data_IF_914610287159
#
_entry.id   IF_914610287159
#
_cell.length_a   1.000
_cell.length_b   1.000
_cell.length_c   1.000
_cell.angle_alpha   90.00
_cell.angle_beta   90.00
_cell.angle_gamma   90.00
#
_symmetry.space_group_name_H-M   'P 1'
#
loop_
_entity.id
_entity.type
_entity.pdbx_description
1 polymer ?
#
# COMPACT_ATOMS: atom_id res chain seq x y z
N UNK A 1 -30.07 -28.90 -2.56
CA UNK A 1 -28.89 -28.55 -3.27
C UNK A 1 -29.09 -27.34 -3.04
N UNK A 2 -27.80 -26.96 -2.04
CA UNK A 2 -27.20 -25.62 -1.81
C UNK A 2 -26.17 -24.62 -2.77
N UNK A 3 -26.47 -23.43 -2.82
CA UNK A 3 -25.39 -22.95 -3.81
C UNK A 3 -24.24 -23.39 -3.34
N UNK A 4 -23.00 -23.36 -4.62
CA UNK A 4 -21.77 -24.15 -4.54
C UNK A 4 -21.10 -23.09 -4.02
N UNK A 5 -20.34 -23.91 -3.19
CA UNK A 5 -19.15 -22.78 -2.39
C UNK A 5 -17.89 -22.23 -3.75
N UNK A 6 -18.02 -20.67 -3.48
CA UNK A 6 -16.85 -20.68 -4.36
C UNK A 6 -15.54 -20.78 -4.63
N UNK A 7 -15.53 -21.78 -5.16
CA UNK A 7 -13.91 -22.29 -5.11
C UNK A 7 -12.60 -21.12 -4.47
N UNK A 8 -12.17 -22.15 -3.41
CA UNK A 8 -10.76 -21.14 -2.64
C UNK A 8 -10.29 -20.77 -3.37
N UNK A 9 -10.35 -19.00 -4.25
CA UNK A 9 -9.24 -18.42 -4.45
C UNK A 9 -8.29 -18.47 -3.83
N UNK A 10 -7.09 -19.22 -4.40
CA UNK A 10 -5.97 -19.49 -3.06
C UNK A 10 -5.31 -17.78 -3.35
N UNK A 11 -5.48 -17.47 -4.35
CA UNK A 11 -4.95 -15.42 -4.48
C UNK A 11 -5.76 -14.29 -4.73
N UNK A 12 -5.56 -14.11 -3.87
CA UNK A 12 -6.50 -12.31 -3.45
C UNK A 12 -6.33 -11.30 -4.81
N UNK A 13 -4.79 -11.53 -4.69
CA UNK A 13 -4.21 -10.65 -6.24
C UNK A 13 -3.10 -11.62 -6.69
N UNK A 14 -3.45 -11.36 -8.38
CA UNK A 14 -2.60 -11.85 -9.20
C UNK A 14 -2.07 -11.29 -10.47
N UNK A 15 -0.93 -11.11 -10.33
CA UNK A 15 -0.36 -10.49 -11.69
C UNK A 15 -0.24 -11.58 -12.72
N UNK A 16 0.22 -11.49 -14.14
CA UNK A 16 0.64 -11.77 -15.17
C UNK A 16 1.55 -10.92 -16.03
N UNK A 17 2.36 -11.27 -16.20
CA UNK A 17 3.23 -10.10 -17.18
C UNK A 17 2.91 -8.66 -17.34
N UNK A 18 2.86 -8.26 -16.01
CA UNK A 18 2.28 -6.36 -16.02
C UNK A 18 3.08 -5.97 -16.54
N UNK A 19 2.78 -4.79 -17.12
CA UNK A 19 3.39 -4.01 -17.80
C UNK A 19 3.51 -2.41 -18.06
N UNK A 20 3.75 -1.66 -17.89
CA UNK A 20 3.31 0.06 -18.14
C UNK A 20 4.73 0.70 -18.79
N UNK A 21 4.33 1.05 -19.53
CA UNK A 21 5.30 2.17 -20.98
C UNK A 21 4.64 3.58 -21.06
N UNK A 22 5.10 4.01 -20.83
CA UNK A 22 5.18 5.60 -21.05
C UNK A 22 5.71 6.31 -22.20
N UNK A 23 5.67 6.37 -23.69
CA UNK A 23 5.98 6.71 -25.03
C UNK A 23 7.26 5.87 -24.87
N UNK A 24 8.67 5.57 -25.16
CA UNK A 24 9.74 5.58 -24.85
C UNK A 24 9.89 4.32 -23.99
N UNK A 25 9.54 4.81 -22.31
CA UNK A 25 10.21 4.41 -21.49
C UNK A 25 9.46 3.27 -20.67
N UNK A 26 9.85 2.46 -19.96
CA UNK A 26 8.93 1.48 -19.63
C UNK A 26 9.37 1.77 -18.15
N UNK A 27 8.04 1.65 -17.08
CA UNK A 27 8.17 1.89 -15.65
C UNK A 27 7.65 0.42 -15.10
N UNK A 28 7.20 -0.14 -15.40
CA UNK A 28 7.15 -1.63 -15.02
C UNK A 28 7.05 -2.58 -15.88
N UNK A 29 7.79 -3.68 -16.28
CA UNK A 29 8.34 -4.33 -17.13
C UNK A 29 8.00 -6.06 -16.96
N UNK A 30 7.17 -6.39 -16.82
CA UNK A 30 6.80 -8.17 -16.93
C UNK A 30 6.55 -8.57 -15.65
N UNK A 31 5.67 -7.56 -14.58
CA UNK A 31 5.52 -8.48 -13.35
C UNK A 31 4.77 -9.90 -13.53
N UNK A 32 5.07 -10.74 -12.62
CA UNK A 32 4.08 -11.41 -12.15
C UNK A 32 4.33 -11.88 -10.97
N UNK A 33 3.96 -12.30 -10.14
CA UNK A 33 3.35 -12.20 -8.79
C UNK A 33 2.15 -12.49 -8.37
N UNK A 34 1.98 -13.84 -7.44
CA UNK A 34 0.50 -13.69 -6.19
C UNK A 34 0.77 -13.35 -5.47
N UNK A 35 -0.74 -12.93 -4.38
CA UNK A 35 -0.78 -12.52 -3.17
C UNK A 35 -1.72 -13.45 -2.44
N UNK A 36 -1.68 -14.17 -1.58
CA UNK A 36 -3.10 -14.68 -0.35
C UNK A 36 -4.11 -13.85 -0.09
N UNK A 37 -4.74 -14.70 0.66
CA UNK A 37 -5.50 -14.19 2.03
C UNK A 37 -4.65 -14.21 2.81
N UNK A 38 -4.90 -13.09 3.61
CA UNK A 38 -4.23 -13.38 4.97
C UNK A 38 -2.88 -12.71 5.03
N UNK A 39 -2.29 -12.71 4.14
CA UNK A 39 -0.73 -11.68 3.36
C UNK A 39 -0.35 -10.96 3.66
N UNK A 40 0.40 -10.34 4.59
CA UNK A 40 1.12 -8.50 4.14
C UNK A 40 2.06 -9.02 3.36
N UNK A 41 1.97 -8.50 2.34
CA UNK A 41 3.44 -7.93 1.16
C UNK A 41 4.34 -6.89 1.49
N UNK A 42 5.23 -6.70 1.58
CA UNK A 42 6.26 -5.84 1.56
C UNK A 42 6.65 -5.34 -0.04
N UNK A 43 6.15 -4.33 -0.68
CA UNK A 43 6.35 -3.78 -1.80
C UNK A 43 7.73 -2.98 -1.81
N UNK A 44 8.57 -3.49 -2.20
CA UNK A 44 10.17 -2.34 -2.04
C UNK A 44 10.53 -1.94 -3.34
N UNK A 45 11.07 -0.98 -3.05
CA UNK A 45 12.07 -0.53 -4.33
C UNK A 45 12.64 1.16 -4.45
N UNK A 46 13.66 1.31 -4.92
CA UNK A 46 14.06 2.72 -4.83
C UNK A 46 12.90 3.77 -5.46
N UNK A 47 13.28 4.93 -4.93
CA UNK A 47 12.59 6.21 -5.97
C UNK A 47 12.69 5.71 -7.32
N UNK A 48 11.31 5.41 -8.34
CA UNK A 48 11.73 5.34 -9.82
C UNK A 48 11.49 4.11 -9.77
N UNK A 49 11.63 2.93 -8.81
CA UNK A 49 11.66 1.81 -9.56
C UNK A 49 10.72 1.51 -10.19
N UNK A 50 9.05 1.75 -10.34
CA UNK A 50 7.49 1.14 -10.22
C UNK A 50 6.70 1.02 -9.77
N UNK A 51 6.96 1.03 -8.35
CA UNK A 51 6.15 0.56 -7.09
C UNK A 51 4.55 1.56 -7.07
N UNK A 52 4.92 2.94 -6.99
CA UNK A 52 3.29 3.82 -7.26
C UNK A 52 2.85 3.70 -8.63
N UNK A 53 3.75 3.26 -9.78
CA UNK A 53 3.00 2.83 -10.87
C UNK A 53 2.05 1.78 -10.87
N UNK A 54 3.30 0.76 -10.06
CA UNK A 54 2.25 -1.06 -10.12
C UNK A 54 0.84 -0.76 -9.37
N UNK A 55 1.35 0.09 -8.13
CA UNK A 55 -0.22 -0.04 -7.43
C UNK A 55 -1.29 0.78 -8.35
N UNK A 56 -0.88 2.18 -8.76
CA UNK A 56 -1.75 2.80 -9.70
C UNK A 56 -2.45 1.90 -10.62
N UNK A 57 -1.35 0.81 -11.36
CA UNK A 57 -2.51 -0.42 -12.24
C UNK A 57 -3.23 -0.83 -11.79
N UNK A 58 -2.92 -1.83 -10.24
CA UNK A 58 -3.54 -2.35 -9.57
C UNK A 58 -4.83 -2.16 -8.90
N UNK A 59 -5.04 -0.57 -8.85
CA UNK A 59 -6.14 0.24 -8.39
C UNK A 59 -7.27 0.89 -9.33
N UNK A 60 -6.91 0.13 -10.27
CA UNK A 60 -7.51 0.79 -11.58
C UNK A 60 -7.09 2.19 -12.13
N UNK A 61 -6.29 3.09 -11.06
CA UNK A 61 -6.33 4.31 -11.67
C UNK A 61 -5.29 4.69 -12.66
N UNK A 62 -4.31 3.23 -13.51
CA UNK A 62 -3.91 3.46 -14.33
C UNK A 62 -4.27 2.19 -15.20
N UNK A 63 -4.03 2.53 -16.70
CA UNK A 63 -4.56 0.80 -17.49
C UNK A 63 -2.66 0.75 -17.62
N UNK A 64 -3.04 -0.83 -17.73
CA UNK A 64 -1.57 -1.39 -17.97
C UNK A 64 -1.10 -0.73 -19.74
N UNK A 65 -0.06 -1.14 -20.10
CA UNK A 65 0.49 -1.53 -21.71
C UNK A 65 0.34 -2.86 -22.03
N UNK A 66 0.56 -3.77 -21.29
CA UNK A 66 0.08 -5.26 -21.67
C UNK A 66 0.51 -5.69 -20.16
N UNK A 67 -0.26 -7.35 -20.37
CA UNK A 67 -0.27 -7.96 -19.14
C UNK A 67 -1.99 -7.77 -18.97
N UNK A 68 -1.83 -8.96 -17.66
CA UNK A 68 -3.58 -8.50 -16.96
C UNK A 68 -3.21 -9.22 -15.44
N UNK A 69 -4.24 -8.24 -14.70
CA UNK A 69 -3.87 -8.61 -13.11
C UNK A 69 -5.42 -8.65 -13.24
N UNK A 70 -5.67 -10.02 -11.66
CA UNK A 70 -7.04 -9.95 -11.01
C UNK A 70 -6.92 -9.72 -9.37
N UNK A 71 -8.28 -9.24 -9.13
CA UNK A 71 -8.62 -9.03 -7.64
C UNK A 71 -9.43 -9.18 -7.16
N UNK A 72 -9.12 -10.30 -6.24
CA UNK A 72 -10.54 -10.93 -5.15
C UNK A 72 -11.01 -12.16 -6.71
N UNK A 73 -10.18 -12.44 -7.90
CA UNK A 73 -11.50 -12.74 -9.02
C UNK A 73 -11.45 -12.13 -10.42
N UNK A 74 -11.90 -10.55 -9.97
CA UNK A 74 -12.27 -9.57 -10.69
C UNK A 74 -10.81 -9.44 -11.86
N UNK A 75 -11.23 -9.55 -12.85
CA UNK A 75 -10.34 -8.84 -13.91
C UNK A 75 -10.23 -6.86 -13.72
N UNK A 76 -8.85 -6.94 -13.94
CA UNK A 76 -8.76 -5.18 -14.16
C UNK A 76 -9.34 -4.37 -14.74
N UNK A 77 -9.17 -5.07 -16.47
CA UNK A 77 -10.11 -3.93 -17.28
C UNK A 77 -10.99 -4.66 -17.65
N UNK A 78 -11.79 -5.92 -17.33
CA UNK A 78 -13.28 -6.02 -17.67
C UNK A 78 -14.54 -5.75 -16.57
N UNK A 79 -13.53 -6.02 -15.60
CA UNK A 79 -14.60 -5.88 -14.07
C UNK A 79 -13.71 -4.84 -13.63
N UNK A 80 -13.58 -3.68 -13.70
CA UNK A 80 -12.94 -2.49 -13.25
C UNK A 80 -13.36 -2.14 -11.74
N UNK A 81 -15.22 -1.77 -11.73
CA UNK A 81 -16.06 -1.48 -10.63
C UNK A 81 -15.69 -2.09 -9.49
N UNK A 82 -15.96 -4.17 -9.91
CA UNK A 82 -15.48 -4.91 -9.08
C UNK A 82 -14.57 -5.02 -8.59
N UNK A 83 -13.44 -4.23 -9.20
CA UNK A 83 -12.24 -4.21 -9.07
C UNK A 83 -12.21 -3.21 -7.52
N UNK A 84 -12.77 -1.92 -8.01
CA UNK A 84 -12.41 -0.49 -7.00
C UNK A 84 -13.77 -1.26 -5.83
N UNK A 85 -14.25 -1.79 -5.74
CA UNK A 85 -15.37 -2.33 -5.08
C UNK A 85 -14.56 -3.05 -3.81
N UNK A 86 -13.92 -3.86 -4.38
CA UNK A 86 -12.34 -4.58 -3.70
C UNK A 86 -11.71 -4.51 -2.81
N UNK A 87 -11.46 -3.27 -3.49
CA UNK A 87 -9.94 -2.75 -2.60
C UNK A 87 -10.09 -1.42 -1.43
N UNK A 88 -9.65 -1.22 -0.52
CA UNK A 88 -9.16 -0.06 -0.44
C UNK A 88 -7.66 0.40 -0.90
N UNK A 89 -7.57 1.79 -1.05
CA UNK A 89 -6.00 2.40 -1.43
C UNK A 89 -5.67 3.42 -0.27
N UNK A 90 -4.79 3.49 -0.11
CA UNK A 90 -4.02 4.79 0.94
C UNK A 90 -2.97 5.51 -0.56
N UNK A 91 -2.43 6.23 -0.77
CA UNK A 91 -1.75 7.33 -2.06
C UNK A 91 -0.83 7.79 -0.86
N UNK A 92 -0.20 7.91 -1.43
CA UNK A 92 1.10 8.70 -1.00
C UNK A 92 1.23 9.89 -0.90
N UNK A 93 0.16 10.53 -1.63
CA UNK A 93 0.03 11.89 -1.88
C UNK A 93 -0.97 12.72 -0.91
N UNK A 94 -1.82 11.40 -0.54
CA UNK A 94 -2.56 12.14 0.75
C UNK A 94 -3.79 12.74 0.26
N UNK A 95 -4.42 12.60 -1.34
CA UNK A 95 -5.03 13.96 -1.78
C UNK A 95 -5.88 13.59 -1.10
N UNK A 96 -7.32 14.80 -0.99
CA UNK A 96 -8.41 14.51 -0.67
C UNK A 96 -9.30 16.06 -1.16
N UNK A 97 -10.52 16.04 -1.09
CA UNK A 97 -11.12 17.09 -1.37
C UNK A 97 -11.20 18.17 0.32
N UNK A 98 -10.34 19.22 -0.60
CA UNK A 98 -9.78 20.36 0.75
C UNK A 98 -10.78 21.08 1.38
N UNK A 99 -12.02 21.35 0.13
CA UNK A 99 -13.17 22.18 0.79
C UNK A 99 -13.69 21.16 1.69
N UNK A 100 -13.98 20.17 1.87
CA UNK A 100 -15.06 19.49 2.70
C UNK A 100 -14.45 19.01 4.08
N UNK A 101 -15.18 19.12 5.16
CA UNK A 101 -14.92 18.60 6.67
C UNK A 101 -14.60 17.08 6.94
N UNK A 102 -13.71 16.93 7.69
CA UNK A 102 -13.24 15.60 7.56
C UNK A 102 -14.55 14.53 7.66
N UNK A 103 -15.74 15.07 8.19
CA UNK A 103 -16.90 14.28 8.26
C UNK A 103 -17.71 13.90 6.95
N UNK A 104 -17.62 15.33 6.22
CA UNK A 104 -18.37 15.49 5.09
C UNK A 104 -17.84 14.41 4.14
N UNK A 105 -16.32 14.41 3.74
CA UNK A 105 -15.53 13.40 3.04
C UNK A 105 -15.43 11.83 3.15
N UNK A 106 -16.04 11.42 4.48
CA UNK A 106 -16.16 10.17 5.28
C UNK A 106 -17.18 9.70 5.05
N UNK A 107 -18.51 10.20 4.74
CA UNK A 107 -19.90 10.10 4.49
C UNK A 107 -19.84 10.07 3.24
N UNK A 108 -19.40 11.04 2.48
CA UNK A 108 -19.42 10.76 0.80
C UNK A 108 -18.96 9.72 0.12
N UNK A 109 -17.94 9.39 1.03
CA UNK A 109 -16.62 7.92 0.58
C UNK A 109 -17.95 6.66 0.83
N UNK A 110 -18.60 6.55 1.86
CA UNK A 110 -19.38 5.84 3.02
C UNK A 110 -20.62 5.52 1.51
N UNK A 111 -21.01 6.06 1.16
CA UNK A 111 -22.28 6.70 -0.04
C UNK A 111 -21.72 6.22 -1.36
N UNK A 112 -20.44 6.52 -1.83
CA UNK A 112 -19.99 6.17 -2.97
C UNK A 112 -19.60 4.60 -2.63
N UNK A 113 -19.65 4.01 -1.64
CA UNK A 113 -19.52 2.70 -1.54
C UNK A 113 -20.64 1.82 -1.08
N UNK A 114 -22.31 2.71 -1.26
CA UNK A 114 -23.43 1.88 -1.00
C UNK A 114 -23.80 1.75 0.58
N UNK A 115 -22.50 1.85 1.88
CA UNK A 115 -22.94 2.00 2.75
C UNK A 115 -23.96 2.98 3.32
N UNK A 116 -24.83 2.29 3.90
CA UNK A 116 -25.64 3.29 4.77
C UNK A 116 -25.15 3.98 5.95
N UNK A 117 -25.69 5.43 6.01
CA UNK A 117 -25.66 6.15 7.40
C UNK A 117 -25.41 5.28 8.35
N UNK A 118 -26.29 4.63 8.96
CA UNK A 118 -26.48 3.88 9.94
C UNK A 118 -25.25 2.84 10.22
N UNK A 119 -24.66 2.70 9.15
CA UNK A 119 -23.47 1.38 9.32
C UNK A 119 -22.28 2.41 9.16
N UNK A 120 -22.33 3.72 8.55
CA UNK A 120 -20.69 4.33 8.11
C UNK A 120 -20.38 4.91 9.46
N UNK A 121 -21.42 5.66 10.15
CA UNK A 121 -21.10 6.41 11.10
C UNK A 121 -20.37 5.90 12.19
N UNK A 122 -21.14 4.73 13.26
CA UNK A 122 -20.02 4.18 14.00
C UNK A 122 -18.91 3.70 13.73
N UNK A 123 -18.78 3.43 12.08
CA UNK A 123 -17.36 2.53 11.81
C UNK A 123 -16.41 3.91 12.08
N UNK A 124 -17.02 5.07 11.29
CA UNK A 124 -15.90 6.60 11.22
C UNK A 124 -15.67 6.97 12.36
N UNK A 125 -16.94 6.61 13.82
CA UNK A 125 -16.58 7.14 15.50
C UNK A 125 -15.68 6.43 15.74
N UNK A 126 -15.61 4.81 15.32
CA UNK A 126 -14.47 3.97 15.98
C UNK A 126 -12.97 4.21 15.47
N UNK A 127 -12.61 4.58 14.11
CA UNK A 127 -11.62 5.36 13.42
C UNK A 127 -10.92 6.55 13.69
N UNK A 128 -11.86 7.18 13.97
CA UNK A 128 -11.22 8.61 14.47
C UNK A 128 -11.12 8.63 15.89
N UNK A 129 -11.67 7.48 17.08
CA UNK A 129 -11.19 7.47 18.10
C UNK A 129 -10.14 6.42 18.12
N UNK A 130 -9.85 5.59 17.74
CA UNK A 130 -8.75 4.90 17.29
C UNK A 130 -7.23 5.78 17.18
N UNK A 131 -7.59 6.73 15.90
CA UNK A 131 -6.31 7.50 15.30
C UNK A 131 -6.31 9.13 16.32
N UNK A 132 -7.04 9.12 17.59
CA UNK A 132 -7.63 10.16 18.65
C UNK A 132 -7.45 11.55 17.54
N UNK A 133 -8.36 11.59 17.15
CA UNK A 133 -9.41 12.65 16.52
C UNK A 133 -10.37 12.64 17.01
N UNK A 134 -10.51 14.16 17.30
CA UNK A 134 -12.33 14.72 17.83
C UNK A 134 -13.03 14.40 16.60
N UNK A 135 -14.23 14.30 17.15
CA UNK A 135 -15.61 14.35 16.09
C UNK A 135 -15.69 16.09 16.04
N UNK A 136 -15.60 16.97 17.05
CA UNK A 136 -16.09 17.95 17.13
C UNK A 136 -14.46 18.72 15.51
N UNK A 137 -13.23 17.98 15.92
CA UNK A 137 -12.83 18.71 14.78
C UNK A 137 -12.83 18.02 13.29
N UNK A 138 -13.50 17.18 13.23
CA UNK A 138 -13.74 16.54 12.07
C UNK A 138 -15.33 17.14 11.41
N UNK A 139 -16.12 17.57 12.13
CA UNK A 139 -17.38 18.44 11.66
C UNK A 139 -16.99 20.12 11.59
N UNK A 140 -16.09 20.13 12.10
CA UNK A 140 -16.24 21.69 12.06
C UNK A 140 -15.10 22.30 11.06
N UNK A 141 -14.10 21.60 10.88
CA UNK A 141 -12.55 22.00 10.48
C UNK A 141 -12.91 21.58 8.51
N UNK A 142 -12.06 22.06 7.78
CA UNK A 142 -12.06 21.53 6.65
C UNK A 142 -10.93 20.90 6.27
N UNK A 143 -10.84 19.85 5.27
CA UNK A 143 -9.80 19.35 5.32
C UNK A 143 -8.54 19.79 4.49
N UNK A 144 -8.45 20.77 3.77
CA UNK A 144 -7.24 21.87 3.41
C UNK A 144 -6.88 22.52 4.84
N UNK A 145 -7.47 22.65 5.95
CA UNK A 145 -6.56 23.18 7.15
C UNK A 145 -5.92 21.86 8.03
N UNK A 146 -6.12 20.81 7.61
CA UNK A 146 -5.57 19.87 8.89
C UNK A 146 -3.98 19.75 8.27
N UNK A 147 -3.61 19.55 9.21
CA UNK A 147 -1.58 18.69 9.16
C UNK A 147 -1.62 17.22 8.34
N UNK A 148 -1.07 17.18 7.96
CA UNK A 148 -0.54 16.07 7.41
C UNK A 148 -0.62 14.55 7.90
N UNK A 149 -0.17 14.52 9.31
CA UNK A 149 -1.03 13.90 10.10
C UNK A 149 -2.25 13.07 10.23
N UNK A 150 -3.05 14.60 10.51
CA UNK A 150 -4.56 14.20 10.42
C UNK A 150 -5.18 13.90 9.05
N UNK A 151 -4.92 14.56 8.13
CA UNK A 151 -5.40 14.00 6.98
C UNK A 151 -4.75 12.78 6.29
N UNK A 152 -3.97 12.50 6.67
CA UNK A 152 -3.47 10.29 6.44
C UNK A 152 -4.15 9.79 6.99
N UNK A 153 -4.55 9.82 8.78
CA UNK A 153 -5.52 9.70 9.50
C UNK A 153 -7.00 9.56 8.70
N UNK A 154 -7.16 10.01 8.15
CA UNK A 154 -9.09 10.23 7.66
C UNK A 154 -8.48 9.62 6.38
N UNK A 155 -7.28 9.98 5.85
CA UNK A 155 -7.00 8.83 3.66
C UNK A 155 -7.88 7.38 4.62
N UNK A 156 -6.67 7.14 5.40
CA UNK A 156 -6.97 5.43 5.79
C UNK A 156 -8.30 5.42 6.19
N UNK A 157 -8.64 5.99 7.18
CA UNK A 157 -9.96 5.92 7.36
C UNK A 157 -11.16 5.47 6.06
N UNK A 158 -11.02 6.16 5.13
CA UNK A 158 -11.80 6.75 4.05
C UNK A 158 -11.01 5.27 3.21
N UNK A 159 -10.20 4.62 3.51
CA UNK A 159 -9.75 3.52 2.26
C UNK A 159 -10.33 2.26 2.79
N UNK A 160 -10.80 2.04 4.27
CA UNK A 160 -11.20 0.54 5.44
C UNK A 160 -12.32 1.06 5.68
N UNK A 161 -13.21 2.14 4.98
CA UNK A 161 -14.66 2.44 5.59
C UNK A 161 -15.58 1.20 5.09
N UNK A 162 -15.16 1.04 3.89
CA UNK A 162 -16.31 -0.37 3.28
C UNK A 162 -15.73 -1.72 3.67
N UNK A 163 -14.47 -1.90 4.39
CA UNK A 163 -14.36 -3.19 4.52
C UNK A 163 -14.09 -4.25 3.15
N UNK A 164 -12.72 -3.77 2.89
CA UNK A 164 -12.70 -4.22 1.65
C UNK A 164 -11.50 -5.63 1.92
N UNK A 165 -11.66 -6.47 0.92
CA UNK A 165 -10.55 -7.92 1.36
C UNK A 165 -9.66 -7.18 0.98
N UNK A 166 -8.92 -6.55 -0.13
CA UNK A 166 -7.59 -6.16 -0.41
C UNK A 166 -7.77 -4.60 -0.19
N UNK A 167 -6.29 -4.57 0.57
CA UNK A 167 -5.92 -3.36 1.39
C UNK A 167 -4.48 -2.76 0.22
N UNK A 168 -3.98 -1.46 -0.45
CA UNK A 168 -2.81 -1.01 -0.66
C UNK A 168 -2.82 -0.10 -0.38
N UNK A 169 -1.40 0.33 0.75
CA UNK A 169 -0.71 1.46 1.62
C UNK A 169 0.06 1.55 0.77
N UNK A 170 0.20 3.09 0.08
CA UNK A 170 1.75 3.42 0.12
C UNK A 170 2.31 4.54 0.50
N UNK A 171 3.23 4.36 1.00
CA UNK A 171 4.06 5.13 2.69
C UNK A 171 2.94 5.47 3.47
N UNK A 172 2.05 4.95 4.47
CA UNK A 172 1.40 4.89 4.95
C UNK A 172 1.73 5.27 6.46
N UNK A 173 2.86 5.46 6.78
CA UNK A 173 3.06 5.88 8.23
C UNK A 173 3.74 7.27 7.68
N UNK A 174 3.67 7.85 6.45
CA UNK A 174 4.10 9.52 6.66
C UNK A 174 3.81 10.37 7.09
N UNK A 175 3.62 10.79 8.04
CA UNK A 175 3.09 12.38 8.93
C UNK A 175 2.52 11.76 9.98
N UNK A 176 2.21 10.36 10.16
CA UNK A 176 1.31 9.88 11.55
C UNK A 176 2.62 9.76 12.66
N UNK A 177 2.35 10.38 14.11
CA UNK A 177 3.11 10.33 15.36
C UNK A 177 3.56 9.22 15.56
N UNK A 178 4.47 8.81 16.77
CA UNK A 178 4.68 7.38 16.79
C UNK A 178 3.77 6.62 17.75
N UNK A 179 2.74 7.19 18.23
CA UNK A 179 1.65 6.43 18.64
C UNK A 179 0.82 5.50 17.87
N UNK A 180 0.64 6.71 17.01
CA UNK A 180 -0.67 6.08 15.60
C UNK A 180 -0.02 5.14 14.57
N UNK A 181 1.61 5.42 14.85
CA UNK A 181 2.18 4.00 14.18
C UNK A 181 1.93 2.78 14.56
N UNK A 182 2.60 2.72 15.68
CA UNK A 182 1.90 1.68 16.35
C UNK A 182 0.80 0.95 16.52
N UNK A 183 -0.41 2.03 16.67
CA UNK A 183 -1.34 1.78 16.62
C UNK A 183 -1.73 1.04 15.16
N UNK A 184 -1.18 1.79 13.91
CA UNK A 184 -1.39 1.90 12.93
C UNK A 184 -1.01 -0.09 12.37
N UNK A 185 0.75 -0.25 12.88
CA UNK A 185 1.09 -1.50 12.29
C UNK A 185 0.42 -2.70 13.20
N UNK A 186 -0.01 -2.63 14.46
CA UNK A 186 -1.21 -3.59 14.74
C UNK A 186 -2.68 -3.67 14.27
N UNK A 187 -3.30 -2.62 13.74
CA UNK A 187 -4.37 -2.77 12.29
C UNK A 187 -4.40 -3.38 11.64
N UNK A 188 -3.05 -3.05 11.08
CA UNK A 188 -2.74 -4.13 9.76
C UNK A 188 -2.20 -5.94 10.03
N UNK A 189 -1.56 -5.60 10.93
CA UNK A 189 -1.74 -7.53 11.13
C UNK A 189 -2.98 -7.94 11.81
N UNK A 190 -3.84 -7.12 12.32
CA UNK A 190 -5.06 -7.37 13.02
C UNK A 190 -6.00 -8.03 11.72
N UNK A 191 -6.18 -7.04 10.73
CA UNK A 191 -6.77 -6.66 9.34
C UNK A 191 -6.04 -8.60 8.42
N UNK A 192 -5.25 -8.44 8.42
CA UNK A 192 -4.33 -9.34 7.73
C UNK A 192 -4.93 -11.18 8.38
N UNK A 193 -4.51 -10.95 10.03
CA UNK A 193 -5.47 -12.26 10.66
C UNK A 193 -6.74 -12.57 10.25
N UNK A 194 -7.79 -11.76 9.95
CA UNK A 194 -8.68 -11.54 9.40
C UNK A 194 -9.30 -12.09 7.99
N UNK A 195 -8.26 -12.53 7.02
CA UNK A 195 -7.93 -12.92 5.65
C UNK A 195 -7.84 -11.62 4.98
N UNK A 196 -7.31 -10.43 5.66
CA UNK A 196 -7.49 -9.80 4.06
C UNK A 196 -6.15 -9.70 3.12
N UNK A 197 -5.51 -9.12 2.07
CA UNK A 197 -4.62 -9.34 1.87
C UNK A 197 -4.17 -8.05 1.42
N UNK A 198 -2.86 -7.78 1.99
CA UNK A 198 -2.33 -6.17 2.39
C UNK A 198 -0.92 -6.10 1.43
N UNK A 199 -0.64 -5.28 0.52
CA UNK A 199 0.60 -4.26 0.06
C UNK A 199 0.62 -3.53 0.34
N UNK A 200 1.68 -3.19 0.99
CA UNK A 200 2.61 -2.12 2.04
C UNK A 200 3.81 -1.67 1.55
N UNK A 201 3.73 -0.35 0.59
CA UNK A 201 4.97 -0.11 0.15
C UNK A 201 5.38 1.06 0.99
N UNK A 202 6.70 1.04 1.45
CA UNK A 202 7.78 1.75 2.28
C UNK A 202 9.39 1.59 1.87
N UNK A 203 9.44 2.81 2.52
CA UNK A 203 11.26 3.33 2.45
C UNK A 203 11.76 2.78 4.38
N UNK A 204 10.83 2.73 5.16
CA UNK A 204 11.58 2.35 6.22
C UNK A 204 11.26 0.80 6.40
N UNK A 205 12.33 0.03 5.77
CA UNK A 205 12.83 -1.33 6.05
C UNK A 205 12.47 -2.22 7.44
N UNK A 206 12.94 -1.43 8.53
CA UNK A 206 12.89 -1.75 10.04
C UNK A 206 11.38 -1.77 10.07
N UNK A 207 10.17 -1.64 9.43
CA UNK A 207 9.38 -1.57 9.79
C UNK A 207 8.66 -2.59 8.83
N UNK A 208 9.19 -2.91 7.92
CA UNK A 208 8.39 -3.83 6.44
C UNK A 208 9.13 -5.13 7.41
N UNK A 209 10.65 -5.42 7.51
CA UNK A 209 11.10 -6.97 8.29
C UNK A 209 9.99 -6.94 9.53
N UNK A 210 9.12 -6.14 9.88
CA UNK A 210 8.58 -6.13 11.44
C UNK A 210 7.40 -6.64 11.05
N UNK A 211 6.78 -6.49 9.93
CA UNK A 211 5.06 -6.37 9.81
C UNK A 211 4.81 -7.55 8.73
N UNK A 212 5.66 -7.54 7.84
CA UNK A 212 5.55 -8.14 6.34
C UNK A 212 5.43 -9.86 6.14
N UNK A 213 5.02 -10.35 6.12
CA UNK A 213 4.96 -11.73 5.78
C UNK A 213 6.25 -11.95 4.86
N UNK A 214 6.39 -11.65 3.98
CA UNK A 214 7.00 -11.15 2.33
C UNK A 214 7.47 -10.15 1.89
N UNK A 215 8.46 -10.00 1.65
CA UNK A 215 9.03 -8.87 0.75
C UNK A 215 8.92 -9.42 -0.76
N UNK A 216 8.57 -8.30 -1.84
CA UNK A 216 8.47 -7.85 -3.19
C UNK A 216 9.55 -6.99 -3.23
N UNK A 217 10.88 -7.03 -4.36
CA UNK A 217 11.82 -6.00 -4.02
C UNK A 217 12.03 -5.92 -5.72
N UNK A 218 11.21 -4.51 -5.72
CA UNK A 218 11.59 -4.19 -7.39
C UNK A 218 12.57 -3.11 -8.14
N UNK A 219 13.71 -3.10 -8.72
CA UNK A 219 14.42 -1.89 -9.22
C UNK A 219 14.20 -1.69 -10.82
N UNK A 220 14.18 -0.99 -11.46
CA UNK A 220 13.59 -0.12 -12.73
C UNK A 220 12.65 -1.24 -13.54
N UNK A 221 11.29 -1.33 -12.76
CA UNK A 221 10.37 -1.61 -13.30
C UNK A 221 10.71 -3.17 -13.02
N UNK A 222 11.32 -4.22 -12.56
CA UNK A 222 11.82 -5.08 -13.14
C UNK A 222 11.66 -6.11 -11.46
N UNK A 223 11.01 -7.33 -10.57
CA UNK A 223 10.94 -8.23 -9.90
C UNK A 223 12.84 -8.17 -9.29
N UNK A 224 13.30 -8.14 -8.86
CA UNK A 224 14.79 -8.82 -8.18
C UNK A 224 14.48 -9.89 -7.27
N UNK A 225 13.94 -9.88 -5.94
CA UNK A 225 13.55 -10.62 -5.15
C UNK A 225 12.34 -11.12 -5.03
N UNK A 226 11.81 -12.08 -4.30
CA UNK A 226 10.28 -12.14 -3.79
C UNK A 226 10.50 -13.39 -2.75
N UNK A 227 10.15 -13.00 -1.56
CA UNK A 227 10.40 -14.14 -0.48
C UNK A 227 9.97 -13.73 0.58
N UNK A 228 10.45 -14.59 1.61
CA UNK A 228 10.33 -14.08 3.15
C UNK A 228 11.56 -13.04 3.52
N UNK A 229 11.05 -12.28 4.57
CA UNK A 229 12.32 -11.50 5.03
C UNK A 229 13.77 -12.30 5.19
N UNK A 230 13.09 -13.02 5.99
CA UNK A 230 14.40 -14.05 7.13
C UNK A 230 15.27 -15.14 5.90
N UNK A 231 14.16 -15.10 4.97
CA UNK A 231 14.91 -15.98 3.96
C UNK A 231 15.64 -15.69 2.96
N UNK A 232 15.15 -14.27 2.16
CA UNK A 232 16.04 -13.69 1.41
C UNK A 232 17.71 -12.93 2.08
N UNK A 233 17.27 -12.63 3.54
CA UNK A 233 18.19 -11.80 4.19
C UNK A 233 19.25 -13.89 4.37
N UNK A 234 19.20 -14.72 4.47
CA UNK A 234 20.04 -16.00 5.04
C UNK A 234 20.51 -16.47 3.31
N UNK A 235 19.38 -16.57 2.26
CA UNK A 235 19.87 -16.88 0.87
C UNK A 235 21.33 -15.83 0.32
N UNK A 236 21.35 -14.23 0.57
CA UNK A 236 22.05 -13.61 0.37
C UNK A 236 23.15 -13.26 1.04
N UNK A 237 23.46 -13.76 2.43
CA UNK A 237 23.91 -13.68 3.94
C UNK A 237 24.12 -12.01 3.57
N UNK A 238 23.23 -11.22 3.81
CA UNK A 238 23.31 -9.98 3.78
C UNK A 238 23.28 -9.11 5.06
N UNK A 239 22.67 -10.35 6.09
CA UNK A 239 22.72 -9.81 7.67
C UNK A 239 21.58 -9.00 8.11
N UNK A 240 20.96 -7.99 7.02
CA UNK A 240 19.94 -7.52 7.78
C UNK A 240 19.34 -7.32 6.02
N UNK A 241 17.51 -6.83 5.96
CA UNK A 241 17.19 -6.76 4.72
C UNK A 241 17.36 -5.34 4.24
N UNK A 242 17.61 -4.30 4.72
CA UNK A 242 18.49 -3.11 4.57
C UNK A 242 19.38 -3.00 3.43
N UNK A 243 20.17 -4.00 4.51
CA UNK A 243 22.04 -4.43 3.58
C UNK A 243 21.43 -5.18 2.03
N UNK A 244 20.84 -5.98 2.53
CA UNK A 244 20.13 -6.78 0.80
C UNK A 244 19.50 -5.67 0.09
N UNK A 245 18.60 -5.17 0.26
CA UNK A 245 18.17 -4.14 -0.07
C UNK A 245 18.79 -2.86 -0.97
N UNK A 246 20.12 -2.38 -0.01
CA UNK A 246 20.73 -2.01 -0.66
C UNK A 246 21.97 -2.03 -1.95
N UNK A 247 22.49 -3.81 -1.61
CA UNK A 247 23.10 -4.38 -1.86
C UNK A 247 22.05 -4.86 -3.69
N UNK A 248 21.45 -5.00 -3.95
CA UNK A 248 20.33 -5.48 -5.31
C UNK A 248 20.15 -4.10 -5.70
N UNK A 249 20.31 -2.73 -4.83
CA UNK A 249 19.83 -1.36 -5.84
C UNK A 249 20.75 -0.69 -6.01
N UNK A 250 21.98 -0.92 -5.88
CA UNK A 250 23.45 -0.43 -6.08
C UNK A 250 23.39 0.63 -5.34
N UNK A 251 23.52 0.65 -3.95
CA UNK A 251 23.65 1.43 -2.80
C UNK A 251 25.24 1.49 -2.70
N UNK A 252 25.45 0.46 -2.87
CA UNK A 252 27.23 0.14 -2.39
C UNK A 252 27.98 1.09 -3.57
N UNK A 253 27.52 1.35 -4.63
CA UNK A 253 28.34 2.44 -5.46
C UNK A 253 27.61 3.99 -4.65
N UNK A 254 26.89 4.38 -4.16
CA UNK A 254 26.56 5.41 -3.38
C UNK A 254 27.60 5.77 -2.03
N UNK A 255 27.57 4.61 -1.16
CA UNK A 255 28.28 4.52 -0.13
C UNK A 255 30.06 4.83 -0.62
N UNK A 256 30.80 4.21 -1.90
CA UNK A 256 31.88 4.32 -2.05
C UNK A 256 32.08 5.70 -2.44
N UNK A 257 30.92 6.69 -3.33
CA UNK A 257 31.11 8.02 -3.59
C UNK A 257 30.86 8.67 -2.50
N UNK A 258 29.90 8.70 -1.21
CA UNK A 258 30.27 9.34 -0.38
C UNK A 258 31.22 9.26 0.81
N UNK A 259 32.06 8.22 0.67
CA UNK A 259 33.62 8.48 0.93
C UNK A 259 34.42 9.00 0.26
N UNK A 260 34.68 8.95 -0.97
CA UNK A 260 35.31 9.78 -1.72
C UNK A 260 34.86 11.00 -1.81
N UNK A 261 34.00 11.35 -1.81
CA UNK A 261 33.44 13.00 -1.35
C UNK A 261 33.58 13.17 -0.27
N UNK A 262 33.66 12.69 0.85
CA UNK A 262 34.09 12.76 2.47
C UNK A 262 35.88 13.27 1.98
N UNK A 263 36.41 12.40 1.05
CA UNK A 263 37.77 12.51 1.26
C UNK A 263 37.92 13.99 0.96
N UNK A 264 37.33 14.89 -0.17
CA UNK A 264 37.57 16.22 -0.42
C UNK A 264 37.76 17.25 0.79
N UNK A 265 37.29 16.57 2.00
CA UNK A 265 37.06 17.98 2.65
C UNK A 265 37.97 17.60 3.84
N UNK A 266 39.08 16.40 3.89
CA UNK A 266 40.35 16.42 4.82
C UNK A 266 41.36 17.02 3.74
N UNK A 267 41.85 17.91 4.94
CA UNK A 267 43.20 18.26 4.55
C UNK A 267 44.73 17.85 4.09
#
# INVERSE_FOLDING_TARGET
MGPDSPLACTSMISLRHLTKRFGSQTAVHDLSFDIAAGEIVGFLGPNGAGKTTTLKMLTGVLEPSAGTATICGFDLLTSPMDVKRSIGYVPESGAVYESLSGLEYLEMIGALYGIAPAVARPRIEQFISFFDLSMDTLRSKLLGGYSKGMRRKVVITAALLHNPPVVFFDEPLEGLDANASVGFKTLIQTLAKEGKAIVYSSHILDVVERVCDRVIIIDKGKLLVDGAPDELVAEHNSGTLEKLFTDLTGGRELEARAEAFAKTFLP
#
